data_IF_310662226452
#
_entry.id   IF_310662226452
#
_cell.length_a   1.000
_cell.length_b   1.000
_cell.length_c   1.000
_cell.angle_alpha   90.00
_cell.angle_beta   90.00
_cell.angle_gamma   90.00
#
_symmetry.space_group_name_H-M   'P 1'
#
loop_
_entity.id
_entity.type
_entity.pdbx_description
1 polymer ?
#
# COMPACT_ATOMS: atom_id res chain seq x y z
N UNK A 1 -25.53 -41.73 -56.54
CA UNK A 1 -26.72 -42.07 -56.20
C UNK A 1 -26.21 -43.32 -55.20
N UNK A 2 -26.05 -43.37 -53.57
CA UNK A 2 -25.54 -44.13 -53.07
C UNK A 2 -24.02 -43.42 -52.92
N UNK A 3 -23.05 -43.17 -52.07
CA UNK A 3 -23.18 -44.01 -50.49
C UNK A 3 -22.21 -45.86 -50.88
N UNK A 4 -21.99 -46.15 -49.61
CA UNK A 4 -21.45 -46.27 -48.19
C UNK A 4 -19.98 -46.30 -47.83
N UNK A 5 -19.46 -46.42 -46.27
CA UNK A 5 -19.18 -45.69 -45.67
C UNK A 5 -18.52 -46.86 -45.17
N UNK A 6 -16.62 -47.38 -45.04
CA UNK A 6 -15.43 -47.83 -43.95
C UNK A 6 -16.07 -48.86 -43.60
N UNK A 7 -14.34 -49.82 -43.69
CA UNK A 7 -13.53 -50.62 -42.76
C UNK A 7 -14.57 -51.58 -42.46
N UNK A 8 -13.39 -52.89 -41.82
CA UNK A 8 -13.06 -54.14 -40.94
C UNK A 8 -11.74 -54.39 -41.28
N UNK A 9 -11.70 -54.43 -39.73
CA UNK A 9 -9.58 -55.15 -39.71
C UNK A 9 -9.46 -56.54 -39.38
N UNK A 10 -8.60 -57.19 -40.12
CA UNK A 10 -8.04 -58.16 -39.45
C UNK A 10 -6.54 -58.44 -39.74
N UNK A 11 -5.56 -59.39 -39.21
CA UNK A 11 -4.02 -59.07 -38.82
C UNK A 11 -3.68 -61.01 -39.34
N UNK A 12 -2.37 -61.75 -39.23
CA UNK A 12 -1.23 -61.14 -38.50
C UNK A 12 0.26 -62.01 -39.49
N UNK A 13 1.15 -61.46 -38.90
CA UNK A 13 2.82 -62.04 -38.80
C UNK A 13 3.54 -62.21 -40.36
N UNK A 14 4.80 -62.84 -40.07
CA UNK A 14 6.20 -62.82 -39.29
C UNK A 14 7.19 -64.16 -39.85
N UNK A 15 8.64 -64.03 -39.81
CA UNK A 15 9.56 -62.81 -39.63
C UNK A 15 10.91 -63.78 -40.03
N UNK A 16 12.90 -63.54 -39.48
CA UNK A 16 13.72 -63.54 -39.91
C UNK A 16 14.80 -64.04 -41.38
N UNK A 17 15.91 -64.05 -41.19
CA UNK A 17 17.12 -63.33 -40.43
C UNK A 17 18.40 -63.45 -40.76
N UNK A 18 18.99 -62.79 -40.73
CA UNK A 18 21.27 -62.89 -40.89
C UNK A 18 22.11 -62.61 -39.80
N UNK A 19 23.15 -63.14 -40.13
CA UNK A 19 23.85 -62.28 -38.63
C UNK A 19 25.64 -62.52 -39.17
N UNK A 20 26.68 -61.19 -38.37
CA UNK A 20 27.97 -61.61 -38.17
C UNK A 20 28.95 -61.24 -39.02
N UNK A 21 29.78 -60.74 -38.84
CA UNK A 21 30.59 -59.99 -37.44
C UNK A 21 31.44 -59.10 -37.24
N UNK A 22 31.34 -58.21 -36.01
CA UNK A 22 32.42 -57.25 -35.48
C UNK A 22 33.58 -57.01 -36.13
N UNK A 23 33.57 -55.57 -35.87
CA UNK A 23 35.18 -54.74 -35.28
C UNK A 23 35.01 -53.76 -34.06
N UNK A 24 35.89 -53.81 -33.34
CA UNK A 24 35.72 -53.09 -32.24
C UNK A 24 36.66 -51.24 -32.39
N UNK A 25 36.24 -50.43 -32.07
CA UNK A 25 36.47 -49.04 -31.41
C UNK A 25 36.29 -48.30 -30.08
N UNK A 26 37.52 -48.21 -29.71
CA UNK A 26 37.08 -47.71 -28.07
C UNK A 26 36.77 -46.13 -28.40
N UNK A 27 35.80 -45.84 -27.66
CA UNK A 27 35.24 -44.50 -27.09
C UNK A 27 35.73 -44.32 -25.41
N UNK A 28 36.12 -43.14 -25.49
CA UNK A 28 36.80 -42.26 -23.97
C UNK A 28 35.81 -41.46 -23.52
N UNK A 29 34.77 -42.17 -23.10
CA UNK A 29 33.99 -41.28 -22.51
C UNK A 29 34.71 -40.19 -21.16
N UNK A 30 34.90 -38.87 -21.25
CA UNK A 30 35.30 -38.10 -20.54
C UNK A 30 33.92 -38.19 -19.05
N UNK A 31 34.18 -38.61 -18.05
CA UNK A 31 33.71 -38.60 -16.80
C UNK A 31 33.70 -36.99 -16.24
N UNK A 32 32.86 -36.38 -16.80
CA UNK A 32 32.44 -35.02 -16.14
C UNK A 32 31.71 -35.43 -15.05
N UNK A 33 32.37 -35.31 -14.01
CA UNK A 33 31.79 -34.93 -12.80
C UNK A 33 30.74 -33.99 -12.85
N UNK A 34 29.36 -34.20 -13.08
CA UNK A 34 28.70 -33.28 -13.05
C UNK A 34 28.24 -33.04 -11.54
N UNK A 35 28.70 -32.10 -11.13
CA UNK A 35 28.43 -30.97 -9.68
C UNK A 35 26.95 -31.32 -10.03
N UNK A 36 25.91 -31.84 -9.52
CA UNK A 36 24.51 -31.44 -9.35
C UNK A 36 24.81 -30.38 -7.80
N UNK A 37 24.67 -29.21 -8.46
CA UNK A 37 24.60 -27.97 -7.85
C UNK A 37 23.10 -28.11 -6.72
N UNK A 38 23.38 -28.83 -5.14
CA UNK A 38 22.50 -29.24 -4.27
C UNK A 38 22.20 -27.67 -4.37
N UNK A 39 20.98 -26.74 -4.85
CA UNK A 39 20.46 -26.03 -5.12
C UNK A 39 19.69 -26.43 -2.77
N UNK A 40 20.07 -25.96 -2.26
CA UNK A 40 19.88 -26.12 -1.12
C UNK A 40 18.97 -25.19 -0.84
N UNK A 41 17.55 -25.48 -1.02
CA UNK A 41 16.71 -25.67 -0.72
C UNK A 41 16.51 -25.82 1.25
N UNK A 42 17.52 -25.77 1.66
CA UNK A 42 17.68 -25.59 3.23
C UNK A 42 16.48 -24.25 3.38
N UNK A 43 15.64 -23.89 3.53
CA UNK A 43 14.56 -22.79 3.23
C UNK A 43 15.54 -21.89 4.13
N UNK A 44 15.96 -21.04 4.18
CA UNK A 44 15.89 -19.74 4.77
C UNK A 44 15.15 -19.20 5.28
N UNK A 45 14.48 -19.55 6.46
CA UNK A 45 13.31 -19.63 6.64
C UNK A 45 13.28 -17.89 6.61
N UNK A 46 13.03 -17.27 6.28
CA UNK A 46 13.08 -15.75 5.77
C UNK A 46 11.47 -15.09 6.68
N UNK A 47 11.42 -14.66 7.29
CA UNK A 47 10.39 -14.37 8.25
C UNK A 47 9.37 -13.96 7.26
N UNK A 48 8.22 -13.95 7.10
CA UNK A 48 7.27 -13.29 6.39
C UNK A 48 7.05 -11.38 6.76
N UNK A 49 6.95 -11.35 7.56
CA UNK A 49 6.88 -10.14 8.18
C UNK A 49 7.82 -9.01 7.58
N UNK A 50 9.37 -9.50 7.90
CA UNK A 50 10.49 -8.94 7.47
C UNK A 50 10.69 -8.87 5.20
N UNK A 51 10.01 -10.15 4.74
CA UNK A 51 9.80 -9.72 3.35
C UNK A 51 8.86 -9.01 2.94
N UNK A 52 7.14 -9.20 3.39
CA UNK A 52 6.55 -8.24 3.27
C UNK A 52 6.69 -6.62 2.93
N UNK A 53 7.07 -6.50 4.55
CA UNK A 53 8.03 -5.40 4.81
C UNK A 53 9.08 -4.63 3.92
N UNK A 54 9.54 -5.58 2.88
CA UNK A 54 11.05 -5.30 1.72
C UNK A 54 10.12 -5.65 0.67
N UNK A 55 8.46 -5.59 0.25
CA UNK A 55 8.13 -6.06 -0.91
C UNK A 55 8.76 -7.27 -1.55
N UNK A 56 8.90 -8.20 -1.12
CA UNK A 56 9.74 -9.42 -1.84
C UNK A 56 8.50 -10.87 -1.83
N UNK A 57 7.16 -10.08 -0.95
CA UNK A 57 5.89 -11.05 -1.02
C UNK A 57 4.68 -10.56 -2.03
N UNK A 58 4.64 -10.45 -3.14
CA UNK A 58 3.47 -10.07 -3.75
C UNK A 58 2.17 -10.48 -3.21
N UNK A 59 1.51 -8.61 -3.43
CA UNK A 59 0.32 -8.36 -2.59
C UNK A 59 0.54 -8.43 -1.31
N UNK A 60 1.32 -8.03 -0.98
CA UNK A 60 1.76 -7.69 0.62
C UNK A 60 2.65 -6.29 0.82
N UNK A 61 2.24 -5.46 1.74
CA UNK A 61 2.60 -4.42 2.01
C UNK A 61 2.72 -3.91 2.86
N UNK A 62 3.79 -3.20 3.28
CA UNK A 62 4.26 -2.58 5.08
C UNK A 62 3.87 -1.58 5.00
N UNK A 63 2.68 -1.02 6.10
CA UNK A 63 2.52 0.15 6.49
C UNK A 63 3.07 0.34 7.96
N UNK A 64 2.89 1.67 8.68
CA UNK A 64 3.11 1.97 9.91
C UNK A 64 2.55 3.34 9.76
N UNK A 65 1.36 3.28 10.46
CA UNK A 65 0.58 4.21 11.02
C UNK A 65 1.14 5.15 12.30
N UNK A 66 1.05 6.34 12.59
CA UNK A 66 1.24 7.13 13.60
C UNK A 66 0.50 8.65 14.29
N UNK A 67 0.18 8.56 14.92
CA UNK A 67 -1.10 9.76 15.62
C UNK A 67 -0.44 10.00 16.87
N UNK A 68 -1.11 11.22 17.05
CA UNK A 68 -0.89 12.03 18.93
C UNK A 68 -1.83 13.14 18.66
N UNK A 69 -2.27 12.94 20.18
CA UNK A 69 -3.21 14.28 20.22
C UNK A 69 -1.99 14.77 21.55
N UNK A 70 -2.26 16.19 21.75
CA UNK A 70 -1.66 16.58 22.56
C UNK A 70 -2.36 17.48 23.96
N UNK A 71 -3.36 17.34 23.27
CA UNK A 71 -4.22 18.72 24.93
C UNK A 71 -5.81 17.77 24.85
N UNK A 72 -5.77 16.10 25.20
CA UNK A 72 -6.67 15.59 25.43
C UNK A 72 -7.18 16.25 26.86
N UNK A 73 -8.10 17.12 26.54
CA UNK A 73 -8.76 17.58 27.68
C UNK A 73 -9.51 16.64 29.02
N UNK A 74 -10.92 16.32 29.30
CA UNK A 74 -11.54 16.19 30.08
C UNK A 74 -12.78 14.95 29.17
N UNK A 75 -12.86 15.08 28.04
CA UNK A 75 -13.80 14.84 26.70
C UNK A 75 -12.74 13.58 26.11
N UNK A 76 -13.65 12.56 25.79
CA UNK A 76 -13.15 11.89 24.79
C UNK A 76 -12.73 11.92 23.48
N UNK A 77 -11.35 11.57 23.11
CA UNK A 77 -10.95 12.08 21.99
C UNK A 77 -9.83 11.40 21.50
N UNK A 78 -10.14 11.28 20.09
CA UNK A 78 -9.29 10.34 19.27
C UNK A 78 -7.31 10.74 19.04
N UNK A 79 -7.06 10.12 19.04
CA UNK A 79 -5.47 9.89 19.11
C UNK A 79 -5.22 10.45 17.34
N UNK A 80 -5.42 11.97 17.31
CA UNK A 80 -4.99 12.82 15.80
C UNK A 80 -4.74 14.54 16.21
N UNK A 81 -3.97 15.05 15.59
CA UNK A 81 -3.23 16.01 15.85
C UNK A 81 -4.39 17.59 15.44
N UNK A 82 -5.36 17.14 14.85
CA UNK A 82 -6.74 18.18 14.98
C UNK A 82 -7.69 18.27 16.20
N UNK A 83 -7.17 17.25 17.16
CA UNK A 83 -8.22 16.82 18.32
C UNK A 83 -9.50 16.36 17.94
N UNK A 84 -10.31 16.08 19.17
CA UNK A 84 -11.93 15.87 19.07
C UNK A 84 -12.03 14.54 18.50
N UNK A 85 -13.42 13.85 17.99
CA UNK A 85 -13.48 12.70 17.56
C UNK A 85 -13.72 13.01 15.88
N UNK A 86 -13.19 12.23 15.32
CA UNK A 86 -13.41 12.19 13.74
C UNK A 86 -15.01 11.41 13.57
N UNK A 87 -15.49 12.65 12.65
CA UNK A 87 -16.76 12.22 12.32
C UNK A 87 -17.08 11.35 10.94
N UNK A 88 -17.12 10.44 11.22
CA UNK A 88 -16.82 9.51 9.57
C UNK A 88 -18.06 10.35 8.56
N UNK A 89 -17.25 10.11 7.54
CA UNK A 89 -18.29 10.68 6.20
C UNK A 89 -19.38 9.10 5.73
N UNK A 90 -20.52 9.66 6.03
CA UNK A 90 -21.97 9.05 4.88
C UNK A 90 -21.58 9.04 3.45
N UNK A 91 -21.29 9.45 3.24
CA UNK A 91 -20.76 9.58 1.45
C UNK A 91 -19.77 10.20 1.31
N UNK A 92 -19.32 9.97 0.03
CA UNK A 92 -17.78 10.21 -0.38
C UNK A 92 -17.97 11.78 -1.35
N UNK A 93 -17.01 12.99 -0.43
CA UNK A 93 -17.09 13.77 -0.11
C UNK A 93 -15.84 14.97 -0.87
N UNK A 94 -16.13 16.25 -1.62
CA UNK A 94 -14.52 16.63 -1.41
C UNK A 94 -13.78 17.12 -0.48
N UNK A 95 -12.44 17.16 -0.77
CA UNK A 95 -11.21 17.62 0.68
C UNK A 95 -11.28 18.31 -0.21
N UNK A 96 -11.57 20.12 1.02
CA UNK A 96 -10.96 21.42 1.03
C UNK A 96 -9.22 21.60 1.77
N UNK A 97 -8.45 21.55 0.60
CA UNK A 97 -6.87 21.85 1.49
C UNK A 97 -6.59 23.35 1.88
N UNK A 98 -6.04 23.85 3.14
CA UNK A 98 -5.80 24.91 3.44
C UNK A 98 -4.46 24.68 4.67
N UNK A 99 -3.64 25.55 4.27
CA UNK A 99 -2.75 26.04 4.98
C UNK A 99 -3.06 26.96 5.69
N UNK A 100 -2.40 27.12 7.12
CA UNK A 100 -2.66 28.17 7.82
C UNK A 100 -1.51 29.08 7.90
N UNK A 101 -0.92 28.98 7.04
CA UNK A 101 0.54 29.69 6.20
C UNK A 101 0.53 29.63 4.81
N UNK A 102 -1.01 30.89 4.40
CA UNK A 102 -1.01 31.30 3.04
C UNK A 102 0.16 31.78 2.30
N UNK A 103 1.19 32.05 2.97
CA UNK A 103 2.22 33.15 2.44
C UNK A 103 3.43 31.91 1.75
N UNK A 104 4.18 30.85 2.57
CA UNK A 104 4.91 30.27 2.77
C UNK A 104 4.73 28.39 2.09
N UNK A 105 3.07 28.12 2.16
CA UNK A 105 2.84 26.98 2.07
C UNK A 105 1.86 26.96 0.73
N UNK A 106 2.04 27.81 -0.06
CA UNK A 106 1.58 27.35 -1.34
C UNK A 106 2.25 27.37 -2.54
N UNK A 107 2.04 27.04 -3.99
CA UNK A 107 2.46 26.33 -5.06
C UNK A 107 3.91 27.08 -5.48
N UNK A 108 3.94 28.80 -5.14
CA UNK A 108 4.97 29.38 -5.22
C UNK A 108 5.53 29.96 -3.81
N UNK A 109 5.38 29.14 -3.04
CA UNK A 109 5.82 28.90 -1.42
C UNK A 109 7.71 28.74 -1.46
N UNK A 110 7.98 28.81 -0.13
CA UNK A 110 9.43 28.46 0.30
C UNK A 110 9.04 26.91 1.12
N UNK A 111 7.96 26.91 1.55
CA UNK A 111 7.45 25.72 2.53
C UNK A 111 6.33 24.59 1.30
N UNK A 112 5.42 24.07 1.89
CA UNK A 112 4.80 23.04 1.32
C UNK A 112 4.76 23.52 0.10
N UNK A 113 4.36 23.22 -1.71
CA UNK A 113 3.73 23.45 -2.36
C UNK A 113 3.01 22.81 -3.25
N UNK A 114 3.02 21.59 -2.85
CA UNK A 114 1.33 20.59 -3.12
C UNK A 114 1.50 19.13 -1.63
N UNK A 115 0.64 18.77 -1.84
CA UNK A 115 0.43 17.34 -1.00
C UNK A 115 -0.03 16.52 -1.72
N UNK A 116 -0.02 15.10 -0.71
CA UNK A 116 -0.10 13.88 -1.84
C UNK A 116 -1.45 13.65 -0.26
N UNK A 117 -2.53 13.25 -0.87
CA UNK A 117 -4.07 12.34 -0.29
C UNK A 117 -3.89 11.21 -0.64
N UNK A 118 -4.07 10.30 0.22
CA UNK A 118 -4.45 9.10 0.12
C UNK A 118 -5.63 8.54 0.70
N UNK A 119 -6.53 7.87 0.33
CA UNK A 119 -7.66 7.28 1.02
C UNK A 119 -8.37 7.02 0.06
N UNK A 120 -9.87 6.35 0.10
CA UNK A 120 -10.85 5.49 -0.45
C UNK A 120 -12.00 6.54 -0.66
N UNK A 121 -12.46 5.58 -2.13
CA UNK A 121 -13.73 6.55 -3.09
C UNK A 121 -14.56 5.49 -2.56
N UNK A 122 -16.06 5.86 -2.35
CA UNK A 122 -16.97 5.64 -2.21
C UNK A 122 -17.31 3.82 -2.20
N UNK A 123 -16.53 3.13 -3.10
CA UNK A 123 -16.50 1.56 -2.91
C UNK A 123 -15.97 0.98 -2.09
N UNK A 124 -15.09 2.12 -0.59
CA UNK A 124 -13.78 1.65 0.06
C UNK A 124 -12.85 1.67 -0.89
N UNK A 125 -12.62 1.40 -2.43
CA UNK A 125 -11.35 1.45 -3.31
C UNK A 125 -10.19 2.48 -2.75
N UNK A 126 -8.78 1.86 -2.74
CA UNK A 126 -8.08 2.76 -2.64
C UNK A 126 -7.56 4.02 -3.73
N UNK A 127 -7.47 5.25 -3.52
CA UNK A 127 -6.97 6.27 -4.35
C UNK A 127 -6.32 7.45 -3.93
N UNK A 128 -5.41 8.04 -4.86
CA UNK A 128 -4.76 9.11 -4.28
C UNK A 128 -4.83 10.10 -5.50
N UNK A 129 -4.15 11.39 -4.90
CA UNK A 129 -4.11 12.69 -5.92
C UNK A 129 -3.16 13.36 -5.24
N UNK A 130 -2.66 14.22 -6.38
CA UNK A 130 -1.44 15.33 -6.05
C UNK A 130 -2.34 16.68 -5.82
N UNK A 131 -2.98 17.52 -4.63
CA UNK A 131 -3.35 18.86 -4.71
C UNK A 131 -2.33 20.19 -4.22
N UNK A 132 -2.10 20.91 -5.08
CA UNK A 132 -1.50 21.98 -4.90
C UNK A 132 -1.93 23.08 -4.09
N UNK A 133 -1.07 23.74 -3.47
CA UNK A 133 -1.57 24.74 -2.04
C UNK A 133 -1.49 25.46 -2.75
N UNK A 134 -2.24 26.70 -2.24
CA UNK A 134 -2.73 28.24 -2.49
C UNK A 134 -3.29 28.85 -1.57
N UNK A 135 -3.05 30.16 -1.78
CA UNK A 135 -3.02 31.21 -0.75
C UNK A 135 -4.72 31.30 0.07
N UNK A 136 -5.70 30.44 -1.00
CA UNK A 136 -7.40 29.94 -0.54
C UNK A 136 -7.04 28.35 -0.31
N UNK A 137 -8.59 27.80 0.16
CA UNK A 137 -8.60 26.68 0.13
C UNK A 137 -8.59 26.04 -1.31
N UNK A 138 -7.96 24.93 -1.42
CA UNK A 138 -8.15 24.05 -3.02
C UNK A 138 -9.02 22.74 -2.68
N UNK A 139 -10.05 22.22 -3.77
CA UNK A 139 -10.65 21.28 -3.40
C UNK A 139 -9.46 19.47 -3.89
N UNK A 140 -9.62 18.72 -3.79
CA UNK A 140 -9.39 17.49 -4.37
C UNK A 140 -10.05 17.27 -5.25
N UNK A 141 -10.12 16.54 -6.40
CA UNK A 141 -10.60 16.06 -8.01
C UNK A 141 -11.19 15.23 -7.64
N UNK A 142 -10.64 14.18 -6.59
CA UNK A 142 -11.99 12.81 -6.41
C UNK A 142 -12.28 13.22 -5.07
N UNK A 143 -13.37 12.51 -5.09
CA UNK A 143 -14.30 12.52 -3.58
C UNK A 143 -13.94 11.17 -2.78
N UNK A 144 -13.67 11.12 -1.48
CA UNK A 144 -13.25 10.37 -0.52
C UNK A 144 -14.06 10.32 0.57
N UNK A 145 -14.60 9.07 0.78
CA UNK A 145 -15.15 9.09 2.20
C UNK A 145 -14.27 8.35 3.00
N UNK A 146 -13.30 7.90 3.33
CA UNK A 146 -12.39 8.16 4.34
C UNK A 146 -10.59 8.28 4.20
N UNK A 147 -9.88 9.04 4.61
CA UNK A 147 -8.66 9.62 4.23
C UNK A 147 -7.34 8.93 5.49
N UNK A 148 -6.77 8.31 4.52
CA UNK A 148 -6.06 6.90 5.70
C UNK A 148 -4.72 7.94 5.79
N UNK A 149 -4.14 9.28 4.96
CA UNK A 149 -2.66 10.07 5.03
C UNK A 149 -2.94 10.95 4.17
N UNK A 150 -1.78 12.15 4.92
CA UNK A 150 -1.70 12.77 4.09
C UNK A 150 -0.56 13.64 3.69
N UNK A 151 0.33 13.88 2.84
CA UNK A 151 1.83 13.84 3.33
C UNK A 151 2.16 15.04 2.56
N UNK A 152 3.06 15.90 3.01
CA UNK A 152 3.72 16.88 1.72
C UNK A 152 4.08 16.34 0.57
N UNK A 153 3.99 16.55 -0.77
CA UNK A 153 4.39 15.77 -1.66
C UNK A 153 5.91 16.62 -2.52
N UNK A 154 5.65 17.74 -2.35
CA UNK A 154 6.89 19.21 -3.17
C UNK A 154 6.33 20.43 -1.61
N UNK A 155 8.00 20.42 -1.58
CA UNK A 155 8.66 21.86 -1.10
C UNK A 155 9.02 22.71 -2.17
N UNK A 156 9.01 23.83 -1.79
CA UNK A 156 9.58 24.93 -2.38
C UNK A 156 11.47 25.11 -1.84
N UNK A 157 11.79 26.07 -1.94
CA UNK A 157 13.38 26.30 -1.96
C UNK A 157 13.63 26.38 -0.37
N UNK A 158 14.79 25.84 0.18
CA UNK A 158 15.49 25.84 1.48
C UNK A 158 14.38 25.19 2.76
N UNK A 159 13.56 24.84 2.50
CA UNK A 159 12.57 23.83 3.33
C UNK A 159 12.98 22.32 2.87
N UNK A 160 11.96 21.84 4.49
CA UNK A 160 12.02 20.34 4.24
C UNK A 160 10.50 20.09 4.40
N UNK A 161 9.68 20.64 5.02
CA UNK A 161 7.99 20.44 5.43
C UNK A 161 7.41 22.23 5.39
N UNK A 162 5.91 21.71 5.70
CA UNK A 162 4.87 22.86 6.23
C UNK A 162 5.48 23.99 6.89
N UNK A 163 5.29 25.34 7.17
CA UNK A 163 5.07 25.99 7.76
C UNK A 163 4.16 26.68 8.47
N UNK A 164 2.64 26.05 7.75
CA UNK A 164 1.48 26.04 8.72
C UNK A 164 0.90 24.61 8.78
N UNK A 165 0.21 24.84 9.87
CA UNK A 165 -1.22 23.22 10.41
C UNK A 165 -1.69 23.57 8.02
N UNK A 166 -1.65 22.29 8.16
CA UNK A 166 -2.48 21.73 6.80
C UNK A 166 -3.87 21.14 6.94
N UNK A 167 -4.86 21.63 7.16
CA UNK A 167 -6.12 20.92 6.97
C UNK A 167 -6.97 20.80 6.49
N UNK A 168 -7.28 19.32 5.80
CA UNK A 168 -8.21 18.66 4.81
C UNK A 168 -9.48 18.93 5.54
N UNK A 169 -10.52 19.52 4.66
CA UNK A 169 -11.79 19.89 5.64
C UNK A 169 -12.60 18.87 4.29
N UNK A 170 -13.99 18.25 4.63
CA UNK A 170 -15.01 17.75 3.82
C UNK A 170 -15.99 18.98 3.75
N UNK A 171 -16.26 18.83 2.40
CA UNK A 171 -17.63 19.60 1.50
C UNK A 171 -18.41 18.94 0.95
N UNK A 172 -19.81 18.93 1.31
CA UNK A 172 -20.20 19.94 2.22
C UNK A 172 -20.43 19.88 3.61
N UNK A 173 -19.68 18.76 4.41
CA UNK A 173 -20.09 18.25 5.76
C UNK A 173 -19.64 19.75 6.58
N UNK A 174 -18.17 20.32 6.41
CA UNK A 174 -17.15 20.82 7.11
C UNK A 174 -16.68 20.75 8.25
N UNK A 175 -16.46 18.78 8.30
CA UNK A 175 -16.14 18.42 9.21
C UNK A 175 -14.55 18.07 8.78
N UNK A 176 -13.85 17.79 9.67
CA UNK A 176 -12.15 18.22 9.28
C UNK A 176 -11.74 16.65 9.62
N UNK A 177 -11.14 16.09 8.44
CA UNK A 177 -10.53 14.75 7.92
C UNK A 177 -9.39 14.42 7.96
N UNK A 178 -8.50 15.23 8.30
CA UNK A 178 -7.23 15.01 8.42
C UNK A 178 -6.36 16.52 8.13
N UNK A 179 -5.46 16.33 9.25
CA UNK A 179 -4.53 17.25 9.03
C UNK A 179 -2.82 17.05 9.17
N UNK A 180 -1.95 17.74 8.92
CA UNK A 180 -0.62 17.85 8.61
C UNK A 180 -0.12 19.11 9.95
N UNK A 181 0.45 18.41 10.88
CA UNK A 181 0.87 19.89 11.82
C UNK A 181 1.66 20.26 11.39
N UNK A 182 2.04 21.71 11.89
CA UNK A 182 3.22 22.43 11.96
C UNK A 182 4.91 21.72 11.49
N UNK A 183 5.44 21.96 10.62
CA UNK A 183 7.05 21.04 10.58
C UNK A 183 6.97 19.56 10.58
N UNK A 184 5.22 19.04 10.18
CA UNK A 184 5.91 17.30 10.10
C UNK A 184 5.58 17.01 8.74
N UNK A 185 4.88 17.83 7.68
CA UNK A 185 5.02 16.35 6.62
C UNK A 185 4.27 15.70 6.09
N UNK A 186 3.70 14.81 7.36
CA UNK A 186 3.21 13.93 6.98
C UNK A 186 2.24 13.55 8.76
N UNK A 187 0.68 13.51 7.95
CA UNK A 187 -0.70 13.51 9.30
C UNK A 187 -0.23 12.34 10.19
N UNK A 188 -0.91 13.19 11.30
CA UNK A 188 -0.80 12.13 12.41
C UNK A 188 -2.24 11.77 12.94
N UNK A 189 -2.35 10.89 13.00
CA UNK A 189 -3.70 10.13 13.54
C UNK A 189 -3.36 8.64 13.26
N UNK A 190 -4.55 7.78 14.44
CA UNK A 190 -4.43 6.61 14.60
C UNK A 190 -5.38 6.08 13.18
N UNK A 191 -6.06 6.81 12.51
CA UNK A 191 -7.29 6.26 11.65
C UNK A 191 -6.98 5.45 10.52
N UNK A 192 -7.09 4.59 10.54
CA UNK A 192 -6.65 3.52 9.41
C UNK A 192 -8.03 3.00 8.45
N UNK A 193 -8.78 3.03 7.38
CA UNK A 193 -9.31 1.74 7.18
C UNK A 193 -8.90 1.42 5.51
N UNK A 194 -8.88 0.21 5.96
CA UNK A 194 -8.07 -1.16 5.20
C UNK A 194 -9.33 -1.05 3.61
N UNK A 195 -8.51 -0.66 2.45
CA UNK A 195 -9.38 -0.90 1.34
C UNK A 195 -10.19 -2.47 0.97
N UNK A 196 -11.05 -2.13 0.46
CA UNK A 196 -11.69 -3.02 0.08
C UNK A 196 -11.15 -4.34 -1.26
N UNK A 197 -11.32 -5.78 -0.65
CA UNK A 197 -10.53 -6.52 -0.48
C UNK A 197 -9.32 -6.78 -0.23
N UNK A 198 -8.34 -5.89 0.62
CA UNK A 198 -7.40 -6.19 1.56
C UNK A 198 -7.65 -6.61 2.78
N UNK A 199 -6.97 -6.99 3.11
CA UNK A 199 -7.07 -7.74 5.04
C UNK A 199 -5.60 -7.03 5.94
N UNK A 200 -5.91 -6.47 6.93
CA UNK A 200 -4.74 -5.92 7.82
C UNK A 200 -4.47 -6.82 8.78
N UNK A 201 -2.91 -6.92 8.81
CA UNK A 201 -2.36 -8.11 9.92
C UNK A 201 -1.44 -7.02 10.74
N UNK A 202 -1.84 -7.04 11.97
CA UNK A 202 -1.18 -5.49 12.82
C UNK A 202 -0.37 -6.69 13.60
N UNK A 203 1.30 -6.51 13.32
CA UNK A 203 2.49 -7.19 13.66
C UNK A 203 2.74 -6.72 15.20
N UNK A 204 2.82 -5.56 15.68
CA UNK A 204 2.50 -4.43 16.76
C UNK A 204 2.14 -3.56 16.82
N UNK A 205 1.39 -3.16 18.14
CA UNK A 205 0.53 -1.84 18.46
C UNK A 205 1.42 -1.28 19.50
N UNK A 206 1.46 -0.14 20.38
CA UNK A 206 1.92 0.95 21.00
C UNK A 206 1.34 1.86 21.28
N UNK A 207 0.19 2.32 22.41
CA UNK A 207 -0.17 3.74 22.65
C UNK A 207 0.20 3.90 24.10
N UNK A 208 0.68 5.44 24.53
CA UNK A 208 0.99 5.64 25.59
C UNK A 208 0.08 7.03 25.88
N UNK A 209 -0.39 7.30 27.27
CA UNK A 209 -1.43 8.29 27.68
C UNK A 209 -1.07 8.66 28.98
N UNK A 210 -1.47 9.93 29.39
CA UNK A 210 -0.89 10.74 30.44
C UNK A 210 -1.67 9.71 31.90
N UNK A 211 -0.81 9.75 33.17
CA UNK A 211 -1.51 9.15 34.38
C UNK A 211 -2.68 10.02 34.83
N UNK A 212 -3.51 8.90 34.73
CA UNK A 212 -5.30 9.30 35.00
C UNK A 212 -6.09 9.40 34.03
N UNK A 213 -5.52 9.10 32.73
CA UNK A 213 -6.21 9.29 31.62
C UNK A 213 -6.72 7.69 31.00
N UNK A 214 -7.62 7.43 30.42
CA UNK A 214 -8.27 6.14 29.90
C UNK A 214 -8.10 5.94 28.25
N UNK A 215 -7.47 4.57 27.48
CA UNK A 215 -7.32 4.50 26.15
C UNK A 215 -8.54 3.47 26.03
N UNK A 216 -9.84 3.78 25.14
CA UNK A 216 -9.90 2.88 24.26
C UNK A 216 -9.69 2.62 23.07
N UNK A 217 -9.95 1.54 22.50
CA UNK A 217 -9.51 0.91 21.41
C UNK A 217 -10.56 -0.23 20.35
N UNK A 218 -11.14 0.22 19.55
CA UNK A 218 -11.79 -0.20 18.31
C UNK A 218 -10.79 -0.50 17.23
N UNK A 219 -11.44 -1.74 16.35
CA UNK A 219 -10.89 -2.27 15.51
C UNK A 219 -12.29 -2.31 14.44
#
# INVERSE_FOLDING_TARGET
>A
MGEWRLFRMESPKIYFIFLFSVLFLGFIVSAQVVQTQVIELTEKVRDYFIEATKGNLVGQEGLNQFGINVDVGTVEEDIQSQGGKLIFLQSAEFISIISSDTTNDILSGANATSILIVGLDENFTEISEIVNLSATSTNTTNQYIRINRMSVNEVGNYSVSNAGIITGTAQPSGTVQIEIPIGQALSKTTHYTVPAGKNLIVTAFRVTVDTGKVIDISF
#
